data_IF_153524648611
#
_entry.id   IF_153524648611
#
_cell.length_a   1.000
_cell.length_b   1.000
_cell.length_c   1.000
_cell.angle_alpha   90.00
_cell.angle_beta   90.00
_cell.angle_gamma   90.00
#
_symmetry.space_group_name_H-M   'P 1'
#
loop_
_entity.id
_entity.type
_entity.pdbx_description
1 polymer ?
#
# COMPACT_ATOMS: atom_id res chain seq x y z
N UNK A 1 -1.56 -9.42 32.37
CA UNK A 1 -2.87 -10.16 32.32
C UNK A 1 -2.69 -10.10 30.57
N UNK A 2 -2.51 -11.73 30.16
CA UNK A 2 -2.98 -11.42 28.46
C UNK A 2 -4.61 -11.05 27.78
N UNK A 3 -4.95 -10.61 27.69
CA UNK A 3 -6.80 -10.27 26.88
C UNK A 3 -6.33 -10.96 25.52
N UNK A 4 -7.58 -12.04 24.99
CA UNK A 4 -7.86 -11.93 23.55
C UNK A 4 -7.79 -10.76 22.82
N UNK A 5 -7.95 -11.18 21.44
CA UNK A 5 -7.74 -10.36 20.42
C UNK A 5 -8.66 -8.87 20.41
N UNK A 6 -8.31 -7.72 20.65
CA UNK A 6 -9.15 -6.71 21.04
C UNK A 6 -9.03 -6.10 19.36
N UNK A 7 -10.30 -6.30 18.61
CA UNK A 7 -9.98 -5.67 17.02
C UNK A 7 -10.18 -3.98 17.19
N UNK A 8 -9.48 -3.64 16.14
CA UNK A 8 -8.71 -2.46 16.13
C UNK A 8 -8.99 -1.77 15.03
N UNK A 9 -9.90 -0.74 14.39
CA UNK A 9 -10.27 0.00 13.37
C UNK A 9 -8.74 1.30 13.40
N UNK A 10 -8.49 0.48 11.66
CA UNK A 10 -7.41 1.80 11.58
C UNK A 10 -8.35 2.68 10.39
N UNK A 11 -8.30 4.02 11.08
CA UNK A 11 -8.95 5.21 10.79
C UNK A 11 -8.09 6.33 9.98
N UNK A 12 -8.56 6.81 8.39
CA UNK A 12 -7.98 7.90 8.03
C UNK A 12 -9.02 8.77 7.29
N UNK A 13 -8.68 10.33 7.86
CA UNK A 13 -9.95 10.92 7.76
C UNK A 13 -11.49 10.48 7.82
N UNK A 14 -11.54 9.99 9.45
CA UNK A 14 -12.54 9.45 10.19
C UNK A 14 -13.29 8.10 9.40
N UNK A 15 -12.31 7.58 8.43
CA UNK A 15 -13.28 6.46 7.96
C UNK A 15 -12.30 5.32 8.30
N UNK A 16 -13.19 4.47 8.29
CA UNK A 16 -12.77 3.01 8.62
C UNK A 16 -11.56 2.05 7.15
N UNK A 17 -10.61 2.38 7.37
CA UNK A 17 -9.92 1.73 5.84
C UNK A 17 -9.33 0.41 5.97
N UNK A 18 -8.90 -0.56 7.66
CA UNK A 18 -8.69 -1.36 7.86
C UNK A 18 -9.16 -1.90 8.97
N UNK A 19 -9.62 -3.12 9.55
CA UNK A 19 -9.66 -3.71 10.62
C UNK A 19 -8.33 -4.41 11.32
N UNK A 20 -7.80 -4.24 12.52
CA UNK A 20 -6.66 -5.61 12.67
C UNK A 20 -7.75 -5.89 13.77
N UNK A 21 -6.93 -7.55 14.06
CA UNK A 21 -7.14 -8.23 14.92
C UNK A 21 -5.61 -9.38 14.96
N UNK A 22 -4.98 -8.80 16.15
CA UNK A 22 -3.85 -9.76 16.48
C UNK A 22 -4.50 -11.22 17.26
N UNK A 23 -3.88 -11.67 17.28
CA UNK A 23 -3.84 -13.50 18.48
C UNK A 23 -4.04 -12.76 19.39
N UNK A 24 -3.13 -11.52 20.22
CA UNK A 24 -2.56 -11.93 21.55
C UNK A 24 -2.33 -10.17 21.50
N UNK A 25 -2.93 -9.24 22.88
CA UNK A 25 -1.99 -8.39 23.64
C UNK A 25 -1.57 -8.19 24.99
N UNK A 26 -0.36 -8.73 24.98
CA UNK A 26 0.39 -8.73 26.78
C UNK A 26 -0.04 -7.81 27.20
N UNK A 27 -0.29 -7.50 28.44
CA UNK A 27 0.13 -6.17 29.20
C UNK A 27 0.40 -4.98 28.81
N UNK A 28 -0.23 -4.79 27.02
CA UNK A 28 -0.16 -3.65 26.62
C UNK A 28 0.67 -3.47 26.17
N UNK A 29 1.43 -4.17 25.47
CA UNK A 29 3.09 -3.84 25.74
C UNK A 29 3.71 -4.74 24.35
N UNK A 30 3.23 -6.23 24.82
CA UNK A 30 4.03 -6.89 23.22
C UNK A 30 2.60 -7.87 22.55
N UNK A 31 2.59 -7.69 21.78
CA UNK A 31 1.76 -8.19 20.22
C UNK A 31 2.50 -9.94 20.10
N UNK A 32 2.29 -10.88 20.81
CA UNK A 32 2.31 -12.42 20.30
C UNK A 32 1.56 -12.70 19.21
N UNK A 33 2.55 -13.32 18.10
CA UNK A 33 1.41 -13.57 16.86
C UNK A 33 2.16 -15.09 16.68
N UNK A 34 0.89 -16.00 16.83
CA UNK A 34 0.97 -17.50 16.58
C UNK A 34 0.50 -17.83 15.34
N UNK A 35 2.04 -18.64 14.88
CA UNK A 35 1.52 -19.34 13.41
C UNK A 35 1.63 -21.07 13.59
N UNK A 36 1.04 -21.57 13.30
CA UNK A 36 1.27 -23.08 12.91
C UNK A 36 1.76 -23.45 11.46
N UNK A 37 2.87 -23.37 11.34
CA UNK A 37 3.27 -23.91 10.19
C UNK A 37 4.57 -24.18 9.76
N UNK A 38 4.91 -25.74 8.73
CA UNK A 38 5.82 -26.14 8.64
C UNK A 38 6.99 -25.13 8.56
N UNK A 39 7.49 -24.29 7.76
CA UNK A 39 8.34 -23.80 7.23
C UNK A 39 8.40 -22.75 7.94
N UNK A 40 9.47 -21.82 8.33
CA UNK A 40 10.03 -21.07 8.72
C UNK A 40 9.07 -19.24 8.22
N UNK A 41 9.38 -18.56 8.77
CA UNK A 41 8.37 -17.29 9.02
C UNK A 41 8.55 -16.69 7.31
N UNK A 42 7.41 -16.44 6.70
CA UNK A 42 7.26 -15.55 5.52
C UNK A 42 7.42 -14.39 5.60
N UNK A 43 7.72 -13.57 4.87
CA UNK A 43 7.77 -12.12 4.94
C UNK A 43 6.67 -11.36 4.87
N UNK A 44 4.96 -11.73 4.92
CA UNK A 44 3.87 -11.63 5.01
C UNK A 44 3.71 -11.76 6.61
N UNK A 45 4.18 -12.87 7.53
CA UNK A 45 4.21 -12.73 8.52
C UNK A 45 5.12 -11.70 9.64
N UNK A 46 6.08 -11.28 8.90
CA UNK A 46 6.60 -10.22 10.03
C UNK A 46 5.48 -8.95 9.61
N UNK A 47 5.10 -8.63 7.84
CA UNK A 47 4.19 -7.53 7.69
C UNK A 47 3.29 -7.37 8.71
N UNK A 48 2.82 -8.41 8.65
CA UNK A 48 1.33 -8.66 9.96
C UNK A 48 1.77 -7.90 11.05
N UNK A 49 2.81 -8.55 11.51
CA UNK A 49 3.21 -8.24 12.67
C UNK A 49 3.19 -6.52 13.61
N UNK A 50 4.41 -6.24 12.27
CA UNK A 50 4.68 -4.94 11.88
C UNK A 50 3.39 -3.93 12.23
N UNK A 51 2.32 -4.66 11.12
CA UNK A 51 1.26 -3.63 11.41
C UNK A 51 0.72 -3.30 12.42
N UNK A 52 0.06 -4.64 13.05
CA UNK A 52 -0.41 -4.76 14.15
C UNK A 52 0.38 -3.53 15.57
N UNK A 53 1.85 -3.90 15.56
CA UNK A 53 2.70 -2.88 16.39
C UNK A 53 2.49 -1.59 16.13
N UNK A 54 2.94 -1.12 15.08
CA UNK A 54 1.96 0.43 14.51
C UNK A 54 0.96 0.63 15.09
N UNK A 55 -0.25 -0.03 14.99
CA UNK A 55 -1.53 -0.05 14.89
C UNK A 55 -2.09 0.12 16.56
N UNK A 56 -1.06 -0.34 16.95
CA UNK A 56 -1.43 -0.08 18.66
C UNK A 56 -0.30 0.64 18.90
N UNK A 57 0.60 1.16 18.66
CA UNK A 57 1.81 1.76 18.97
C UNK A 57 2.52 1.11 19.86
N UNK A 58 2.72 -0.02 19.96
CA UNK A 58 3.75 -1.16 20.30
C UNK A 58 5.34 -1.10 19.60
N UNK A 59 6.13 -1.24 20.61
CA UNK A 59 7.79 -0.77 20.23
C UNK A 59 7.79 -2.48 20.07
N UNK A 60 7.35 -4.02 20.69
CA UNK A 60 8.01 -5.13 20.32
C UNK A 60 6.93 -5.95 20.15
N UNK A 61 6.93 -7.09 19.27
CA UNK A 61 6.08 -8.26 19.10
C UNK A 61 7.08 -9.24 18.56
N UNK A 62 6.48 -10.52 18.79
CA UNK A 62 7.12 -11.86 18.90
C UNK A 62 6.25 -12.57 17.61
N UNK A 63 6.83 -13.36 17.03
CA UNK A 63 6.43 -14.27 16.04
C UNK A 63 7.00 -15.60 16.97
N UNK A 64 5.97 -16.33 16.99
CA UNK A 64 5.70 -17.55 17.35
C UNK A 64 4.83 -18.87 16.97
N UNK A 65 6.01 -19.87 16.55
CA UNK A 65 5.60 -20.80 15.37
C UNK A 65 5.46 -22.27 16.27
N UNK A 66 4.69 -23.16 16.72
CA UNK A 66 4.14 -24.16 17.05
C UNK A 66 4.23 -25.50 16.25
N UNK A 67 4.22 -25.51 15.03
CA UNK A 67 4.15 -26.60 14.14
C UNK A 67 5.23 -27.53 14.22
N UNK A 68 7.03 -26.93 14.66
CA UNK A 68 8.07 -27.50 14.68
C UNK A 68 8.75 -28.70 16.16
N UNK A 69 9.50 -29.02 16.06
CA UNK A 69 9.35 -30.40 17.31
C UNK A 69 9.43 -29.11 18.43
N UNK A 70 9.73 -27.95 18.54
CA UNK A 70 9.98 -27.12 19.24
C UNK A 70 9.21 -25.79 19.13
N UNK A 71 8.92 -25.02 20.22
CA UNK A 71 8.47 -23.68 19.87
C UNK A 71 9.57 -23.24 19.12
N UNK A 72 9.76 -22.04 18.09
CA UNK A 72 10.14 -21.12 17.74
C UNK A 72 9.81 -19.61 17.79
N UNK A 73 10.78 -18.62 18.64
CA UNK A 73 10.50 -17.62 18.76
C UNK A 73 11.19 -16.67 17.89
N UNK A 74 10.80 -15.47 17.57
CA UNK A 74 11.48 -14.47 17.19
C UNK A 74 10.82 -12.90 17.37
N UNK A 75 11.89 -12.36 17.84
CA UNK A 75 11.40 -11.00 18.27
C UNK A 75 11.80 -10.25 17.50
N UNK A 76 10.50 -9.22 17.39
CA UNK A 76 10.39 -8.53 16.36
C UNK A 76 10.36 -7.09 16.90
N UNK A 77 11.43 -6.29 16.43
CA UNK A 77 11.66 -4.64 17.40
C UNK A 77 10.65 -4.09 16.53
N UNK A 78 9.63 -2.40 16.83
CA UNK A 78 9.29 -1.78 15.73
C UNK A 78 9.81 -0.28 16.00
N UNK A 79 10.36 0.00 15.25
CA UNK A 79 10.18 1.23 15.42
C UNK A 79 10.01 2.37 13.74
N UNK A 80 8.65 2.99 14.84
CA UNK A 80 8.23 4.22 13.73
C UNK A 80 8.99 4.87 12.93
N UNK A 81 9.11 4.57 11.17
CA UNK A 81 9.65 5.63 10.53
C UNK A 81 8.73 6.57 9.80
N UNK A 82 9.57 7.80 9.54
CA UNK A 82 9.19 9.18 8.53
C UNK A 82 10.07 8.76 7.43
N UNK A 83 10.15 9.08 6.18
CA UNK A 83 10.67 9.41 5.23
C UNK A 83 10.20 10.98 4.71
N UNK A 84 11.31 11.88 4.15
CA UNK A 84 11.32 12.87 3.37
C UNK A 84 10.31 12.12 1.83
N UNK A 85 9.80 13.31 1.11
CA UNK A 85 9.18 12.00 0.02
C UNK A 85 10.44 12.35 -1.03
N UNK A 86 10.70 11.66 -2.23
CA UNK A 86 11.17 11.69 -3.02
C UNK A 86 10.42 11.56 -4.54
N UNK A 87 10.84 12.53 -5.35
CA UNK A 87 9.44 12.60 -6.21
C UNK A 87 10.47 12.73 -7.52
N UNK A 88 10.25 12.13 -9.19
CA UNK A 88 10.49 12.08 -10.26
C UNK A 88 9.44 11.92 -11.04
N UNK A 89 9.17 13.29 -11.91
CA UNK A 89 8.37 13.39 -12.77
C UNK A 89 9.05 13.58 -14.37
N UNK A 90 10.25 13.52 -14.51
CA UNK A 90 11.10 13.26 -15.51
C UNK A 90 10.17 13.04 -16.56
N UNK A 91 10.03 11.82 -16.72
CA UNK A 91 9.19 10.99 -17.91
C UNK A 91 8.05 11.33 -18.22
N UNK A 92 7.46 12.19 -17.47
CA UNK A 92 5.30 12.67 -17.86
C UNK A 92 5.68 14.30 -17.90
N UNK A 93 6.79 14.78 -17.43
CA UNK A 93 7.01 16.66 -17.52
C UNK A 93 6.42 16.68 -18.98
N UNK A 94 6.57 16.09 -19.92
CA UNK A 94 6.41 16.43 -21.74
C UNK A 94 5.08 15.89 -21.93
N UNK A 95 4.17 15.38 -21.43
CA UNK A 95 2.94 14.71 -21.87
C UNK A 95 1.86 15.76 -20.61
N UNK A 96 2.07 16.40 -19.76
CA UNK A 96 1.24 16.93 -18.87
C UNK A 96 0.52 18.12 -19.59
N UNK A 97 -0.75 18.10 -20.01
CA UNK A 97 -1.60 19.15 -20.19
C UNK A 97 -1.95 19.61 -18.93
N UNK A 98 -2.87 20.71 -19.29
CA UNK A 98 -3.81 21.52 -18.31
C UNK A 98 -4.95 20.86 -17.65
N UNK A 99 -5.59 20.28 -18.02
CA UNK A 99 -6.38 19.10 -17.64
C UNK A 99 -5.86 18.09 -16.57
N UNK A 100 -4.78 18.05 -16.77
CA UNK A 100 -3.81 16.48 -15.97
C UNK A 100 -3.39 17.27 -14.38
N UNK A 101 -2.91 18.73 -14.68
CA UNK A 101 -2.62 19.63 -13.72
C UNK A 101 -3.40 19.42 -11.76
N UNK A 102 -4.50 19.64 -12.21
CA UNK A 102 -5.34 19.24 -11.02
C UNK A 102 -5.58 18.30 -10.26
N UNK A 103 -5.18 17.43 -11.20
CA UNK A 103 -5.68 15.64 -10.75
C UNK A 103 -4.15 15.54 -10.06
N UNK A 104 -3.07 15.54 -10.79
CA UNK A 104 -1.73 15.38 -10.34
C UNK A 104 -1.60 16.03 -9.22
N UNK A 105 -1.84 16.91 -9.05
CA UNK A 105 -1.74 18.34 -7.62
C UNK A 105 -2.55 17.64 -6.40
N UNK A 106 -3.64 17.21 -6.31
CA UNK A 106 -4.74 16.38 -5.83
C UNK A 106 -4.08 15.61 -5.30
N UNK A 107 -3.95 14.47 -6.23
CA UNK A 107 -3.28 12.73 -6.05
C UNK A 107 -1.80 13.44 -5.49
N UNK A 108 -1.20 14.06 -5.69
CA UNK A 108 0.45 13.94 -5.13
C UNK A 108 -0.26 14.57 -3.49
N UNK A 109 -0.48 15.68 -3.41
CA UNK A 109 -1.31 16.46 -2.10
C UNK A 109 -1.60 15.25 -1.04
N UNK A 110 -2.58 14.08 -1.54
CA UNK A 110 -3.19 13.01 -1.02
C UNK A 110 -2.45 12.12 -0.35
N UNK A 111 -1.29 11.49 -1.53
CA UNK A 111 -0.21 10.47 -1.33
C UNK A 111 1.33 11.45 -0.03
N UNK A 112 1.07 12.78 -0.46
CA UNK A 112 1.80 13.60 0.86
C UNK A 112 1.58 13.30 2.37
N UNK A 113 0.24 13.39 2.48
CA UNK A 113 -0.86 13.52 3.48
C UNK A 113 -0.61 12.25 4.18
N UNK A 114 -0.83 11.22 3.40
CA UNK A 114 -0.71 9.87 4.38
C UNK A 114 1.12 9.65 4.55
N UNK A 115 1.93 9.81 3.73
CA UNK A 115 3.09 9.71 4.35
C UNK A 115 3.38 10.56 5.56
N UNK A 116 2.79 12.00 5.85
CA UNK A 116 3.11 12.40 7.09
C UNK A 116 2.74 12.44 7.89
N UNK A 117 1.03 11.90 7.99
CA UNK A 117 -0.01 11.43 8.83
C UNK A 117 0.28 9.87 9.68
N UNK A 118 0.23 9.20 8.29
CA UNK A 118 0.55 7.50 8.49
C UNK A 118 1.89 6.96 8.53
N UNK A 119 2.87 7.56 8.04
CA UNK A 119 3.79 7.49 7.42
C UNK A 119 4.37 5.65 6.72
N UNK A 120 5.40 5.24 7.12
CA UNK A 120 5.87 3.88 6.39
C UNK A 120 5.06 2.62 7.35
N UNK A 121 5.02 1.41 7.17
CA UNK A 121 4.85 -0.01 7.37
C UNK A 121 3.62 -0.58 7.45
N UNK A 122 2.62 -0.19 6.63
CA UNK A 122 1.43 -1.24 6.41
C UNK A 122 1.74 -1.40 4.88
N UNK A 123 0.91 -2.64 4.75
CA UNK A 123 0.79 -3.17 3.54
C UNK A 123 0.45 -1.96 2.27
N UNK A 124 -0.03 -2.65 1.22
CA UNK A 124 -0.40 -1.99 0.14
C UNK A 124 -1.91 -1.35 0.01
N UNK A 125 -2.49 -3.05 0.34
CA UNK A 125 -3.86 -2.94 0.34
C UNK A 125 -4.43 -1.82 1.25
N UNK A 126 -3.98 -1.23 2.41
CA UNK A 126 -3.85 -0.24 3.17
C UNK A 126 -3.64 1.02 3.14
N UNK A 127 -2.51 1.20 2.41
CA UNK A 127 -2.08 2.62 1.58
C UNK A 127 -3.44 3.01 0.59
N UNK A 128 -3.30 1.85 -0.48
CA UNK A 128 -4.68 2.04 -1.65
C UNK A 128 -5.74 2.53 -1.00
N UNK A 129 -6.53 1.95 0.38
CA UNK A 129 -7.65 2.12 0.79
C UNK A 129 -7.50 3.41 1.65
N UNK A 130 -6.44 3.70 2.56
CA UNK A 130 -5.96 5.37 2.30
C UNK A 130 -6.16 6.10 1.28
N UNK A 131 -5.61 6.27 0.01
CA UNK A 131 -5.53 6.59 -0.86
C UNK A 131 -6.66 6.88 -1.61
N UNK A 132 -7.67 6.35 -1.63
CA UNK A 132 -9.16 5.82 -2.14
C UNK A 132 -10.10 6.80 -1.52
N UNK A 133 -9.77 6.93 0.03
CA UNK A 133 -10.66 7.92 1.02
C UNK A 133 -9.64 9.52 0.66
N UNK A 134 -8.75 9.08 0.96
CA UNK A 134 -7.59 10.81 0.60
C UNK A 134 -8.20 11.67 -0.91
N UNK A 135 -8.07 10.89 -1.71
CA UNK A 135 -8.30 11.45 -3.46
C UNK A 135 -10.05 11.72 -3.13
N UNK A 136 -10.94 11.26 -2.50
CA UNK A 136 -12.31 11.18 -2.79
C UNK A 136 -12.49 12.65 -1.98
N UNK A 137 -11.95 12.09 -0.56
CA UNK A 137 -11.72 13.95 0.32
C UNK A 137 -10.98 15.25 -0.37
N UNK A 138 -10.49 15.00 -1.25
CA UNK A 138 -10.39 16.01 -2.83
C UNK A 138 -10.98 16.23 -3.50
N UNK A 139 -11.88 15.81 -3.35
CA UNK A 139 -12.99 16.09 -5.16
C UNK A 139 -13.17 14.98 -5.97
N UNK A 140 -11.61 14.02 -6.09
CA UNK A 140 -11.04 13.13 -6.84
C UNK A 140 -12.67 12.36 -7.45
N UNK A 141 -12.86 11.31 -8.40
CA UNK A 141 -13.65 10.46 -8.53
C UNK A 141 -12.47 9.25 -8.63
N UNK A 142 -12.77 8.40 -8.01
CA UNK A 142 -11.89 7.07 -7.75
C UNK A 142 -12.54 6.00 -7.92
N UNK A 143 -12.07 5.11 -9.04
CA UNK A 143 -12.38 3.96 -9.59
C UNK A 143 -11.29 2.61 -8.70
N UNK A 144 -11.24 2.20 -8.08
CA UNK A 144 -10.52 1.37 -8.03
C UNK A 144 -10.61 -0.13 -8.10
N UNK A 145 -11.81 -1.17 -9.06
CA UNK A 145 -12.10 -1.89 -9.30
C UNK A 145 -12.08 -2.34 -10.80
N UNK A 146 -11.50 -1.50 -11.87
CA UNK A 146 -11.31 -1.41 -12.92
C UNK A 146 -11.10 -2.64 -13.82
N UNK A 147 -12.09 -3.24 -14.35
CA UNK A 147 -11.61 -4.92 -15.00
C UNK A 147 -11.48 -3.96 -16.55
N UNK A 148 -10.21 -4.31 -17.27
CA UNK A 148 -10.11 -4.28 -18.97
C UNK A 148 -10.02 -5.76 -19.23
N UNK A 149 -10.35 -5.49 -20.72
CA UNK A 149 -9.92 -6.36 -21.62
C UNK A 149 -9.27 -6.38 -22.77
N UNK A 150 -7.74 -7.04 -22.37
CA UNK A 150 -6.66 -7.08 -23.63
C UNK A 150 -7.11 -7.50 -24.71
N UNK A 151 -6.67 -6.69 -25.80
CA UNK A 151 -6.81 -7.40 -27.06
C UNK A 151 -5.57 -8.03 -27.46
N UNK A 152 -5.86 -9.14 -28.54
CA UNK A 152 -4.36 -9.83 -28.79
C UNK A 152 -4.50 -10.32 -29.71
N UNK A 153 -3.77 -9.39 -30.82
CA UNK A 153 -4.57 -9.56 -32.73
C UNK A 153 -5.86 -8.85 -32.29
N UNK A 154 -6.66 -9.83 -32.96
CA UNK A 154 -8.38 -9.83 -33.92
C UNK A 154 -9.09 -10.58 -32.24
N UNK A 155 -8.27 -10.90 -31.45
CA UNK A 155 -9.28 -11.77 -30.31
C UNK A 155 -9.27 -11.00 -28.74
N UNK A 156 -10.17 -10.71 -28.31
CA UNK A 156 -10.10 -10.23 -27.07
C UNK A 156 -9.79 -11.67 -26.10
N UNK A 157 -8.71 -11.21 -25.44
CA UNK A 157 -8.50 -12.02 -23.87
C UNK A 157 -9.92 -11.59 -22.88
N UNK A 158 -9.42 -13.33 -21.98
CA UNK A 158 -10.04 -12.65 -20.52
C UNK A 158 -10.37 -11.62 -20.40
N UNK A 159 -11.12 -10.96 -19.49
CA UNK A 159 -11.37 -9.61 -18.98
C UNK A 159 -10.32 -9.74 -17.40
N UNK A 160 -10.02 -8.61 -17.03
CA UNK A 160 -8.68 -9.05 -15.77
C UNK A 160 -9.04 -7.78 -14.99
N UNK A 161 -9.45 -7.52 -13.89
CA UNK A 161 -8.75 -6.56 -13.04
C UNK A 161 -7.60 -6.03 -13.34
N UNK A 162 -7.63 -4.74 -13.06
CA UNK A 162 -6.15 -4.28 -12.78
C UNK A 162 -5.70 -3.55 -11.47
N UNK A 163 -4.43 -3.27 -11.22
CA UNK A 163 -4.31 -2.81 -9.16
C UNK A 163 -4.47 -1.44 -9.37
N UNK A 164 -4.14 -0.41 -10.26
CA UNK A 164 -4.12 0.81 -10.02
C UNK A 164 -5.56 1.39 -9.96
N UNK A 165 -5.34 2.52 -8.90
CA UNK A 165 -6.62 3.33 -8.88
C UNK A 165 -6.54 4.70 -10.16
N UNK A 166 -7.71 4.42 -10.82
CA UNK A 166 -8.05 5.45 -12.23
C UNK A 166 -8.77 6.94 -11.60
N UNK A 167 -8.15 7.70 -11.45
CA UNK A 167 -8.34 8.64 -11.14
C UNK A 167 -9.17 10.05 -11.96
N UNK A 168 -10.14 10.42 -11.78
CA UNK A 168 -11.40 11.59 -13.06
C UNK A 168 -11.08 10.51 -14.31
N UNK A 169 -10.72 9.41 -14.72
CA UNK A 169 -10.68 8.65 -15.90
C UNK A 169 -9.39 9.27 -16.76
N UNK A 170 -8.23 9.71 -16.13
CA UNK A 170 -7.15 10.30 -16.79
C UNK A 170 -5.72 9.87 -15.97
N UNK A 171 -5.81 9.82 -15.18
CA UNK A 171 -4.38 9.25 -13.89
C UNK A 171 -4.60 8.28 -13.33
N UNK A 172 -3.80 6.98 -13.33
CA UNK A 172 -3.64 5.67 -12.63
C UNK A 172 -2.57 6.11 -11.75
N UNK A 173 -2.74 5.82 -10.54
CA UNK A 173 -2.44 5.49 -9.39
C UNK A 173 -2.01 4.13 -8.98
N UNK A 174 -0.90 3.58 -8.62
CA UNK A 174 -0.16 2.18 -8.70
C UNK A 174 0.22 2.85 -7.36
N UNK A 175 -0.10 1.96 -5.91
CA UNK A 175 0.22 2.12 -4.45
C UNK A 175 1.15 0.54 -4.63
N UNK A 176 1.97 0.86 -3.88
CA UNK A 176 3.12 -0.25 -3.67
C UNK A 176 3.74 -0.06 -2.18
N UNK A 177 3.85 -1.26 -1.43
CA UNK A 177 4.48 -0.93 -0.09
C UNK A 177 5.78 -2.02 0.25
N UNK A 178 6.48 -2.20 1.45
CA UNK A 178 7.35 -2.62 1.63
C UNK A 178 8.42 -2.98 1.14
N UNK A 179 8.48 -2.60 -0.68
CA UNK A 179 9.70 -2.27 -1.16
C UNK A 179 10.61 -0.59 -1.17
N UNK A 180 11.38 -0.73 -1.02
CA UNK A 180 11.66 0.31 -1.19
C UNK A 180 12.30 0.65 -2.61
N UNK A 181 12.42 0.06 -3.04
CA UNK A 181 12.63 0.65 -5.07
C UNK A 181 11.38 0.26 -5.95
N UNK A 182 10.86 1.26 -6.55
CA UNK A 182 10.27 1.18 -8.09
C UNK A 182 11.01 0.04 -9.00
N UNK A 183 10.69 -1.20 -9.40
CA UNK A 183 11.44 -1.74 -10.64
C UNK A 183 11.36 -0.93 -11.74
N UNK A 184 12.12 -1.44 -12.47
CA UNK A 184 11.94 -1.59 -14.19
C UNK A 184 10.27 -2.10 -14.48
N UNK A 185 10.56 -3.19 -13.52
CA UNK A 185 8.96 -4.42 -13.90
C UNK A 185 7.69 -3.32 -13.37
N UNK A 186 8.03 -2.82 -12.65
CA UNK A 186 6.43 -2.14 -12.07
C UNK A 186 6.41 -0.66 -12.80
N UNK A 187 7.14 -0.41 -13.68
CA UNK A 187 7.19 0.78 -14.37
C UNK A 187 6.63 0.42 -15.98
N UNK A 188 7.23 -0.68 -16.28
CA UNK A 188 6.28 -1.48 -17.44
C UNK A 188 5.17 -2.13 -17.16
N UNK A 189 4.59 -2.32 -16.16
CA UNK A 189 3.65 -2.65 -15.46
C UNK A 189 2.31 -1.88 -15.46
N UNK A 190 3.15 -0.54 -15.30
CA UNK A 190 2.08 0.85 -15.50
C UNK A 190 2.14 1.13 -16.79
N UNK A 191 2.72 0.85 -17.58
CA UNK A 191 2.92 1.45 -18.79
C UNK A 191 1.63 0.35 -19.31
N UNK A 192 1.61 -0.23 -19.19
CA UNK A 192 0.34 -1.79 -19.75
C UNK A 192 -0.41 -0.88 -19.26
N UNK A 193 -0.80 -0.97 -17.56
CA UNK A 193 -2.26 -0.66 -17.38
C UNK A 193 -2.82 1.01 -18.08
N UNK A 194 -1.81 2.25 -18.15
CA UNK A 194 -1.88 3.09 -19.28
C UNK A 194 -2.60 2.44 -20.03
N UNK A 195 -2.07 2.02 -21.60
CA UNK A 195 -2.66 1.70 -22.28
C UNK A 195 -4.17 0.83 -22.32
N UNK A 196 -4.48 0.29 -21.37
CA UNK A 196 -5.43 -0.92 -21.05
C UNK A 196 -6.70 0.78 -20.82
N UNK A 197 -6.11 1.67 -19.99
CA UNK A 197 -6.77 2.74 -19.41
C UNK A 197 -7.00 3.15 -20.34
N UNK A 198 -6.70 3.69 -21.32
CA UNK A 198 -6.84 4.67 -22.36
C UNK A 198 -5.80 6.31 -21.40
N UNK A 199 -5.33 5.80 -20.50
CA UNK A 199 -5.11 6.88 -19.54
C UNK A 199 -3.21 7.56 -20.02
N UNK A 200 -3.59 8.73 -20.43
CA UNK A 200 -1.77 9.17 -20.74
C UNK A 200 -0.60 9.15 -19.68
N UNK A 201 -0.95 9.20 -17.90
CA UNK A 201 -0.28 9.56 -17.03
C UNK A 201 -0.22 8.31 -16.40
N UNK A 202 0.24 8.00 -15.69
CA UNK A 202 0.30 7.18 -14.18
C UNK A 202 1.50 7.92 -12.99
N UNK A 203 1.01 7.27 -11.96
CA UNK A 203 1.99 7.70 -10.77
C UNK A 203 1.91 6.00 -9.84
N UNK A 204 3.54 6.14 -9.82
CA UNK A 204 3.81 4.94 -8.63
C UNK A 204 4.05 5.38 -7.42
N UNK A 205 2.92 5.41 -6.58
CA UNK A 205 3.71 5.80 -5.13
C UNK A 205 4.18 4.45 -4.44
N UNK A 206 5.11 4.63 -3.81
CA UNK A 206 5.95 3.29 -2.93
C UNK A 206 5.85 4.10 -1.51
N UNK A 207 5.22 2.98 -1.06
CA UNK A 207 5.44 3.68 0.86
C UNK A 207 6.50 2.31 0.93
N UNK A 208 7.68 1.93 1.19
CA UNK A 208 8.55 1.32 1.25
C UNK A 208 8.67 1.47 2.61
N UNK A 209 9.59 0.63 2.95
CA UNK A 209 10.37 -0.04 4.36
C UNK A 209 11.37 1.23 4.73
N UNK A 210 11.82 2.34 4.75
CA UNK A 210 12.58 3.23 4.81
C UNK A 210 12.74 4.51 3.73
N UNK A 211 11.84 4.05 2.80
CA UNK A 211 11.49 5.39 1.94
C UNK A 211 10.32 5.52 1.30
N UNK A 212 9.81 7.04 1.32
CA UNK A 212 8.66 7.28 0.43
C UNK A 212 8.62 7.84 -0.75
N UNK A 213 8.36 7.05 -1.99
CA UNK A 213 8.71 7.88 -3.67
C UNK A 213 7.15 8.19 -4.37
N UNK A 214 7.35 8.88 -4.90
CA UNK A 214 6.58 8.76 -6.30
C UNK A 214 7.32 9.06 -7.31
N UNK A 215 6.83 8.10 -8.67
CA UNK A 215 7.12 8.19 -9.83
C UNK A 215 6.51 8.39 -10.99
N UNK A 216 6.25 9.71 -11.75
CA UNK A 216 5.94 9.72 -12.83
C UNK A 216 5.93 8.57 -14.23
N UNK A 217 4.74 7.90 -14.60
CA UNK A 217 5.16 7.07 -15.40
C UNK A 217 3.86 7.84 -16.77
N UNK A 218 4.90 7.84 -18.27
CA UNK A 218 3.49 7.12 -19.28
C UNK A 218 3.63 6.56 -20.18
N UNK A 219 2.58 5.94 -20.78
CA UNK A 219 2.20 5.20 -21.79
C UNK A 219 3.00 4.58 -22.70
#
# INVERSE_FOLDING_TARGET
>A
MAKPATRRDLRYQDVSVHTFEPDLVVAERIIPELKHQANAFAEANYTQLLSYLKCWGLRLGLLVNFALHSAVIERIPYDPRTSEPEEDYGQISEVIRDRHQPILHASREGLLRINREIGLGYPDVIYRNMATVGFRSLGLAVSGDVVVMPQFRERSLPSSPITPLVVDGQVCVEIQAIHDDITARAVRTMQTHLRLTSCDIGLIASFGRTRFRIVGVRA
#
